data_IF_725850803718
#
_entry.id   IF_725850803718
#
_cell.length_a   1.000
_cell.length_b   1.000
_cell.length_c   1.000
_cell.angle_alpha   90.00
_cell.angle_beta   90.00
_cell.angle_gamma   90.00
#
_symmetry.space_group_name_H-M   'P 1'
#
loop_
_entity.id
_entity.type
_entity.pdbx_description
1 polymer ?
2 polymer ?
3 water ?
#
# COMPACT_ATOMS: atom_id res chain seq x y z
N UNK A 1 12.08 6.23 22.00
CA UNK A 1 12.41 4.96 21.37
C UNK A 1 12.63 5.13 19.88
N UNK A 2 13.58 4.37 19.34
CA UNK A 2 13.95 4.48 17.93
C UNK A 2 13.19 3.49 17.06
N UNK A 3 12.88 2.33 17.62
CA UNK A 3 12.10 1.34 16.90
C UNK A 3 10.77 1.94 16.47
N UNK A 4 10.08 2.56 17.41
CA UNK A 4 8.82 3.23 17.13
C UNK A 4 8.96 4.25 16.00
N UNK A 5 10.10 4.95 15.97
CA UNK A 5 10.34 5.93 14.92
C UNK A 5 10.43 5.29 13.55
N UNK A 6 11.35 4.33 13.40
CA UNK A 6 11.47 3.59 12.15
C UNK A 6 10.10 3.09 11.73
N UNK A 7 9.32 2.62 12.70
CA UNK A 7 7.99 2.09 12.42
C UNK A 7 7.08 3.16 11.81
N UNK A 8 7.21 4.39 12.30
CA UNK A 8 6.41 5.49 11.78
C UNK A 8 6.89 5.93 10.39
N UNK A 9 8.20 5.88 10.18
CA UNK A 9 8.77 6.21 8.88
C UNK A 9 8.23 5.25 7.83
N UNK A 10 8.20 3.97 8.17
CA UNK A 10 7.64 2.96 7.29
C UNK A 10 6.15 3.22 7.05
N UNK A 11 5.44 3.62 8.10
CA UNK A 11 4.02 3.93 7.98
C UNK A 11 3.81 5.07 7.00
N UNK A 12 4.65 6.10 7.08
CA UNK A 12 4.54 7.26 6.22
C UNK A 12 4.81 6.88 4.76
N UNK A 13 5.83 6.05 4.53
CA UNK A 13 6.13 5.58 3.18
C UNK A 13 5.00 4.71 2.65
N UNK A 14 4.32 4.02 3.55
CA UNK A 14 3.16 3.22 3.16
C UNK A 14 2.09 4.13 2.59
N UNK A 15 1.87 5.29 3.21
CA UNK A 15 0.90 6.25 2.70
C UNK A 15 1.32 6.77 1.33
N UNK A 16 2.62 7.03 1.17
CA UNK A 16 3.16 7.44 -0.13
C UNK A 16 2.87 6.38 -1.16
N UNK A 17 3.14 5.12 -0.82
CA UNK A 17 2.91 4.01 -1.73
C UNK A 17 1.47 3.96 -2.17
N UNK A 18 0.55 4.18 -1.23
CA UNK A 18 -0.87 4.17 -1.52
C UNK A 18 -1.21 5.25 -2.55
N UNK A 19 -0.57 6.40 -2.43
CA UNK A 19 -0.79 7.50 -3.36
C UNK A 19 -0.27 7.16 -4.75
N UNK A 20 0.89 6.52 -4.83
CA UNK A 20 1.42 6.14 -6.14
C UNK A 20 0.52 5.09 -6.79
N UNK A 21 -0.03 4.20 -5.98
CA UNK A 21 -0.98 3.21 -6.49
C UNK A 21 -2.22 3.90 -7.08
N UNK A 22 -2.76 4.89 -6.36
CA UNK A 22 -3.90 5.66 -6.88
C UNK A 22 -3.57 6.27 -8.23
N UNK A 23 -2.39 6.86 -8.33
CA UNK A 23 -1.97 7.52 -9.55
C UNK A 23 -1.86 6.56 -10.71
N UNK A 24 -1.25 5.41 -10.45
CA UNK A 24 -1.08 4.38 -11.47
C UNK A 24 -2.43 3.90 -11.99
N UNK A 25 -3.37 3.69 -11.07
CA UNK A 25 -4.71 3.25 -11.45
C UNK A 25 -5.43 4.30 -12.29
N UNK A 26 -5.27 5.56 -11.92
CA UNK A 26 -5.88 6.66 -12.69
C UNK A 26 -5.36 6.65 -14.11
N UNK A 27 -4.05 6.54 -14.24
CA UNK A 27 -3.41 6.55 -15.55
C UNK A 27 -3.82 5.34 -16.37
N UNK A 28 -3.92 4.18 -15.73
CA UNK A 28 -4.33 2.97 -16.45
C UNK A 28 -5.71 3.16 -17.03
N UNK A 29 -6.62 3.73 -16.26
CA UNK A 29 -7.99 3.95 -16.74
C UNK A 29 -7.99 4.95 -17.89
N UNK A 30 -7.17 5.98 -17.78
CA UNK A 30 -7.14 7.02 -18.81
C UNK A 30 -6.53 6.52 -20.12
N UNK A 31 -5.48 5.72 -20.03
CA UNK A 31 -4.86 5.13 -21.20
C UNK A 31 -5.83 4.16 -21.85
N UNK A 32 -6.51 3.38 -21.03
CA UNK A 32 -7.49 2.42 -21.54
C UNK A 32 -8.61 3.16 -22.28
N UNK A 33 -9.05 4.29 -21.72
CA UNK A 33 -10.11 5.07 -22.38
C UNK A 33 -9.64 5.55 -23.75
N UNK A 34 -8.38 5.97 -23.85
CA UNK A 34 -7.82 6.44 -25.11
C UNK A 34 -7.71 5.29 -26.12
N UNK A 35 -7.21 4.14 -25.66
CA UNK A 35 -7.09 2.96 -26.49
C UNK A 35 -8.45 2.58 -27.07
N UNK A 36 -9.46 2.58 -26.21
CA UNK A 36 -10.82 2.25 -26.63
C UNK A 36 -11.37 3.28 -27.62
N UNK A 37 -11.09 4.56 -27.36
CA UNK A 37 -11.54 5.62 -28.26
C UNK A 37 -11.00 5.39 -29.66
N UNK A 38 -9.73 5.03 -29.75
CA UNK A 38 -9.09 4.83 -31.05
C UNK A 38 -9.57 3.54 -31.71
N UNK A 39 -9.76 2.49 -30.92
CA UNK A 39 -10.27 1.24 -31.46
C UNK A 39 -11.70 1.42 -31.99
N UNK A 40 -12.49 2.23 -31.28
CA UNK A 40 -13.89 2.45 -31.66
C UNK A 40 -14.00 3.23 -32.96
N UNK A 41 -12.94 3.93 -33.34
CA UNK A 41 -12.93 4.64 -34.62
C UNK A 41 -12.90 3.65 -35.77
N UNK A 42 -13.24 4.13 -36.97
C UNK B 1 0.66 -12.79 -15.75
N UNK B 2 1.27 -11.71 -15.30
CA UNK B 2 0.69 -10.67 -14.45
C UNK B 2 -0.34 -9.87 -15.24
N UNK B 3 -1.45 -9.56 -14.59
CA UNK B 3 -2.52 -8.76 -15.20
C UNK B 3 -2.98 -7.72 -14.20
N UNK B 4 -3.80 -6.77 -14.62
CA UNK B 4 -4.18 -5.65 -13.76
C UNK B 4 -5.11 -6.06 -12.61
N UNK B 5 -5.91 -7.09 -12.84
CA UNK B 5 -6.81 -7.60 -11.81
C UNK B 5 -5.95 -8.21 -10.70
N UNK B 6 -5.00 -9.05 -11.10
CA UNK B 6 -4.08 -9.70 -10.17
C UNK B 6 -3.20 -8.65 -9.50
N UNK B 7 -2.77 -7.66 -10.27
CA UNK B 7 -1.94 -6.58 -9.77
C UNK B 7 -2.63 -5.89 -8.61
N UNK B 8 -3.89 -5.50 -8.82
CA UNK B 8 -4.66 -4.85 -7.77
C UNK B 8 -4.77 -5.73 -6.52
N UNK B 9 -5.01 -7.02 -6.72
CA UNK B 9 -5.20 -7.95 -5.61
C UNK B 9 -3.91 -8.15 -4.82
N UNK B 10 -2.78 -8.25 -5.53
CA UNK B 10 -1.49 -8.41 -4.89
C UNK B 10 -1.10 -7.16 -4.11
N UNK B 11 -1.39 -6.00 -4.68
CA UNK B 11 -1.15 -4.73 -4.00
C UNK B 11 -1.92 -4.68 -2.70
N UNK B 12 -3.20 -5.07 -2.77
CA UNK B 12 -4.06 -5.10 -1.60
C UNK B 12 -3.55 -6.10 -0.58
N UNK B 13 -3.08 -7.25 -1.06
CA UNK B 13 -2.59 -8.30 -0.18
C UNK B 13 -1.33 -7.88 0.59
N UNK B 14 -0.41 -7.19 -0.07
CA UNK B 14 0.80 -6.72 0.58
C UNK B 14 0.50 -5.55 1.50
N UNK B 15 -0.43 -4.69 1.08
CA UNK B 15 -0.81 -3.52 1.87
C UNK B 15 -1.44 -3.96 3.19
N UNK B 16 -2.49 -4.78 3.10
CA UNK B 16 -3.18 -5.25 4.29
C UNK B 16 -2.25 -6.06 5.19
N UNK B 17 -1.21 -6.64 4.61
CA UNK B 17 -0.21 -7.37 5.40
C UNK B 17 0.64 -6.38 6.17
N UNK B 18 1.18 -5.40 5.46
CA UNK B 18 2.05 -4.40 6.06
C UNK B 18 1.39 -3.82 7.30
N UNK B 19 0.15 -3.36 7.16
CA UNK B 19 -0.57 -2.76 8.29
C UNK B 19 -0.65 -3.73 9.47
N UNK B 20 -0.94 -5.00 9.18
CA UNK B 20 -1.06 -5.99 10.23
C UNK B 20 0.30 -6.25 10.87
N UNK B 21 1.37 -6.09 10.09
CA UNK B 21 2.72 -6.27 10.60
C UNK B 21 3.14 -5.08 11.46
N UNK B 22 2.81 -3.88 11.02
CA UNK B 22 3.09 -2.67 11.80
C UNK B 22 2.46 -2.79 13.19
N UNK B 23 1.21 -3.19 13.23
CA UNK B 23 0.49 -3.29 14.49
C UNK B 23 1.09 -4.40 15.37
N UNK B 24 1.64 -5.42 14.73
CA UNK B 24 2.29 -6.51 15.45
C UNK B 24 3.51 -6.02 16.20
N UNK B 25 4.44 -5.40 15.46
CA UNK B 25 5.65 -4.87 16.06
C UNK B 25 5.31 -3.89 17.18
N UNK B 26 4.29 -3.08 16.95
CA UNK B 26 3.84 -2.10 17.93
C UNK B 26 3.22 -2.79 19.13
N UNK B 27 2.52 -3.90 18.87
CA UNK B 27 1.89 -4.68 19.92
C UNK B 27 2.94 -5.18 20.90
N UNK B 28 3.98 -5.80 20.36
CA UNK B 28 5.06 -6.34 21.19
C UNK B 28 5.78 -5.23 21.94
N UNK B 29 5.96 -4.08 21.29
CA UNK B 29 6.66 -2.96 21.89
C UNK B 29 5.91 -2.43 23.11
N UNK B 30 4.59 -2.32 23.00
CA UNK B 30 3.78 -1.92 24.13
C UNK B 30 3.82 -2.99 25.22
N UNK B 31 3.88 -4.24 24.78
CA UNK B 31 3.96 -5.37 25.70
C UNK B 31 5.27 -5.32 26.48
N UNK B 32 6.36 -5.06 25.78
CA UNK B 32 7.69 -5.01 26.39
C UNK B 32 7.85 -3.79 27.27
N UNK B 33 7.25 -2.66 26.88
CA UNK B 33 7.31 -1.46 27.69
C UNK B 33 6.62 -1.68 29.02
N UNK B 34 5.49 -2.39 28.98
CA UNK B 34 4.76 -2.71 30.20
C UNK B 34 5.57 -3.69 31.04
N UNK B 35 6.36 -4.53 30.37
CA UNK B 35 7.22 -5.50 31.05
C UNK B 35 8.29 -4.79 31.87
N UNK B 36 9.06 -3.90 31.22
CA UNK B 36 10.13 -3.18 31.89
C UNK B 36 9.61 -1.98 32.66
N UNK B 37 8.33 -1.67 32.48
CA UNK B 37 7.69 -0.55 33.19
C UNK B 37 8.61 0.67 33.24
#
# INVERSE_FOLDING_TARGET
QQQNNLLRAIEAQQHLLQLTVWGIKQLQARILAVERYLKDQX
XMTWETWEREIENYTKQIYKILEESQEQQDRNEKDLLE
#
